data_IF_391993918552
#
_entry.id   IF_391993918552
#
_cell.length_a   1.000
_cell.length_b   1.000
_cell.length_c   1.000
_cell.angle_alpha   90.00
_cell.angle_beta   90.00
_cell.angle_gamma   90.00
#
_symmetry.space_group_name_H-M   'P 1'
#
loop_
_entity.id
_entity.type
_entity.pdbx_description
1 polymer ?
#
# COMPACT_ATOMS: atom_id res chain seq x y z
N UNK A 1 28.27 7.23 32.05
CA UNK A 1 27.04 7.00 32.22
C UNK A 1 26.51 6.52 31.30
N UNK A 2 27.01 5.09 30.81
CA UNK A 2 26.67 4.52 29.48
C UNK A 2 25.12 3.24 29.98
N UNK A 3 24.02 3.99 29.67
CA UNK A 3 22.53 2.81 29.76
C UNK A 3 22.14 2.62 28.48
N UNK A 4 22.56 1.34 28.30
CA UNK A 4 21.63 -0.03 27.88
C UNK A 4 21.17 0.28 26.42
N UNK A 5 21.84 0.18 25.15
CA UNK A 5 21.13 0.49 23.93
C UNK A 5 20.89 -0.66 22.78
N UNK A 6 20.65 -2.25 23.96
CA UNK A 6 20.45 -3.93 23.72
C UNK A 6 19.39 -4.66 24.12
N UNK A 7 18.26 -3.89 24.33
CA UNK A 7 17.31 -3.90 24.08
C UNK A 7 16.35 -4.23 23.17
N UNK A 8 16.38 -4.90 22.17
CA UNK A 8 15.60 -4.90 20.37
C UNK A 8 14.31 -5.82 21.27
N UNK A 9 13.46 -4.14 21.54
CA UNK A 9 11.87 -4.40 22.03
C UNK A 9 11.13 -5.07 21.07
N UNK A 10 10.97 -6.41 21.18
CA UNK A 10 10.57 -7.38 20.00
C UNK A 10 8.99 -7.05 19.72
N UNK A 11 8.75 -6.13 20.40
CA UNK A 11 7.59 -5.64 20.43
C UNK A 11 6.96 -4.45 19.52
N UNK A 12 8.36 -3.78 19.42
CA UNK A 12 7.89 -2.21 18.37
C UNK A 12 8.60 -2.65 17.24
N UNK A 13 9.12 -3.82 16.81
CA UNK A 13 9.17 -4.35 15.39
C UNK A 13 7.74 -5.28 15.00
N UNK A 14 7.14 -5.91 15.66
CA UNK A 14 5.96 -6.51 15.54
C UNK A 14 5.52 -4.91 15.30
N UNK A 15 5.04 -4.19 16.12
CA UNK A 15 4.31 -3.38 15.76
C UNK A 15 5.08 -2.56 14.33
N UNK A 16 5.89 -2.28 14.09
CA UNK A 16 6.06 -1.61 12.91
C UNK A 16 5.91 -2.35 11.63
N UNK A 17 6.11 -3.89 11.90
CA UNK A 17 5.97 -4.76 10.76
C UNK A 17 4.90 -4.69 9.93
N UNK A 18 3.85 -4.99 11.72
CA UNK A 18 1.70 -4.83 11.46
C UNK A 18 1.70 -3.71 10.39
N UNK A 19 2.30 -2.53 11.01
CA UNK A 19 2.38 -1.06 10.14
C UNK A 19 2.12 -1.15 8.81
N UNK A 20 3.78 -1.80 8.40
CA UNK A 20 4.04 -2.01 7.37
C UNK A 20 3.24 -3.03 5.99
N UNK A 21 2.53 -4.22 6.95
CA UNK A 21 2.09 -5.20 6.05
C UNK A 21 0.41 -4.71 6.07
N UNK A 22 0.03 -4.01 6.60
CA UNK A 22 -1.34 -3.20 6.71
C UNK A 22 -0.85 -1.93 5.68
N UNK A 23 0.02 -1.38 5.64
CA UNK A 23 -0.03 -0.19 4.52
C UNK A 23 0.04 -0.77 3.16
N UNK A 24 0.58 -2.17 2.94
CA UNK A 24 0.87 -2.69 1.76
C UNK A 24 0.15 -3.58 1.18
N UNK A 25 -0.98 -4.33 1.91
CA UNK A 25 -2.47 -5.03 1.66
C UNK A 25 -3.44 -3.86 1.95
N UNK A 26 -3.42 -3.27 0.66
CA UNK A 26 -4.15 -2.27 0.52
C UNK A 26 -5.03 -3.09 -0.94
N UNK A 27 -6.05 -2.60 -1.36
CA UNK A 27 -7.23 -2.50 -2.45
C UNK A 27 -6.29 -2.96 -3.76
N UNK A 28 -4.95 -2.79 -4.22
CA UNK A 28 -4.51 -3.83 -5.16
C UNK A 28 -4.14 -5.12 -5.04
N UNK A 29 -3.90 -5.43 -3.69
CA UNK A 29 -4.44 -6.64 -3.21
C UNK A 29 -5.43 -7.85 -3.56
N UNK A 30 -6.88 -7.03 -2.95
CA UNK A 30 -8.28 -6.93 -3.21
C UNK A 30 -8.48 -7.27 -4.72
N UNK A 31 -7.76 -6.15 -5.71
CA UNK A 31 -7.75 -6.20 -6.92
C UNK A 31 -7.51 -7.11 -7.81
N UNK A 32 -6.39 -8.03 -6.88
CA UNK A 32 -5.71 -9.06 -8.11
C UNK A 32 -6.47 -10.12 -8.42
N UNK A 33 -7.35 -10.60 -7.89
CA UNK A 33 -8.58 -11.35 -8.37
C UNK A 33 -9.21 -10.97 -9.64
N UNK A 34 -9.51 -10.04 -9.54
CA UNK A 34 -10.29 -9.24 -10.94
C UNK A 34 -9.68 -8.84 -11.70
N UNK A 35 -8.11 -8.49 -11.57
CA UNK A 35 -6.94 -8.58 -12.73
C UNK A 35 -6.07 -9.50 -13.17
N UNK A 36 -6.15 -10.60 -12.45
CA UNK A 36 -5.97 -11.95 -12.35
C UNK A 36 -6.28 -13.16 -13.88
N UNK A 37 -8.16 -12.19 -13.82
CA UNK A 37 -9.14 -13.04 -14.13
C UNK A 37 -9.19 -11.82 -15.78
N UNK A 38 -8.59 -11.01 -15.55
CA UNK A 38 -8.26 -10.48 -17.32
C UNK A 38 -6.97 -10.57 -18.37
N UNK A 39 -6.12 -10.85 -17.23
CA UNK A 39 -4.70 -11.01 -17.61
C UNK A 39 -4.03 -12.72 -17.11
N UNK A 40 -2.96 -12.86 -18.06
CA UNK A 40 -2.22 -14.41 -17.11
C UNK A 40 -2.05 -13.71 -15.92
N UNK A 41 -2.59 -15.10 -14.85
CA UNK A 41 -2.00 -14.84 -13.45
C UNK A 41 -0.67 -14.80 -13.05
N UNK A 42 0.50 -15.69 -13.85
CA UNK A 42 1.50 -15.45 -13.67
C UNK A 42 2.27 -14.34 -14.05
N UNK A 43 2.10 -13.56 -15.12
CA UNK A 43 2.13 -12.42 -15.37
C UNK A 43 2.33 -11.19 -14.47
N UNK A 44 0.47 -11.26 -13.66
CA UNK A 44 0.05 -10.59 -12.60
C UNK A 44 1.30 -10.92 -11.41
N UNK A 45 1.84 -12.20 -11.00
CA UNK A 45 2.31 -12.87 -10.37
C UNK A 45 3.96 -12.20 -10.59
N UNK A 46 4.76 -11.99 -11.38
CA UNK A 46 5.70 -11.63 -12.01
C UNK A 46 6.01 -9.92 -11.48
N UNK A 47 4.53 -9.54 -12.05
CA UNK A 47 4.83 -8.15 -11.72
C UNK A 47 5.22 -7.58 -10.18
N UNK A 48 4.01 -8.25 -9.78
CA UNK A 48 4.05 -8.51 -7.97
C UNK A 48 5.12 -8.57 -7.27
N UNK A 49 5.96 -9.75 -7.46
CA UNK A 49 7.64 -10.01 -7.43
C UNK A 49 8.47 -8.86 -7.46
N UNK A 50 8.26 -7.98 -8.91
CA UNK A 50 9.04 -7.13 -9.15
C UNK A 50 8.78 -5.70 -8.70
N UNK A 51 7.70 -5.76 -8.31
CA UNK A 51 7.08 -4.07 -7.68
C UNK A 51 7.64 -3.98 -6.10
N UNK A 52 7.33 -5.15 -5.78
CA UNK A 52 7.59 -5.68 -4.33
C UNK A 52 9.32 -5.36 -4.01
N UNK A 53 10.19 -6.11 -5.05
CA UNK A 53 11.26 -5.90 -5.11
C UNK A 53 12.22 -4.47 -5.27
N UNK A 54 11.33 -3.28 -6.32
CA UNK A 54 11.89 -1.98 -6.36
C UNK A 54 11.31 -1.10 -4.55
N UNK A 55 10.12 -1.48 -4.65
CA UNK A 55 9.52 -1.30 -3.43
C UNK A 55 10.44 -1.21 -2.02
N UNK A 56 10.55 -2.78 -2.16
CA UNK A 56 12.09 -3.07 -0.39
C UNK A 56 13.62 -2.19 -1.05
N UNK A 57 14.00 -2.08 -1.86
CA UNK A 57 15.27 -1.43 -2.31
C UNK A 57 15.01 -0.21 -2.31
N UNK A 58 14.09 1.01 -2.75
CA UNK A 58 13.57 2.25 -2.43
C UNK A 58 13.19 2.15 -1.18
N UNK A 59 12.57 1.36 -0.36
CA UNK A 59 12.72 1.72 1.45
C UNK A 59 13.94 1.71 2.12
N UNK A 60 14.54 0.73 1.45
CA UNK A 60 15.82 0.28 2.42
C UNK A 60 17.30 1.93 1.79
N UNK A 61 16.91 2.66 0.25
CA UNK A 61 17.51 3.39 0.51
C UNK A 61 16.83 5.17 0.92
N UNK A 62 16.02 5.00 1.18
CA UNK A 62 15.31 5.93 2.51
C UNK A 62 15.48 5.64 3.17
N UNK A 63 15.82 4.64 4.09
CA UNK A 63 16.62 3.98 5.29
C UNK A 63 17.87 4.85 5.26
N UNK A 64 18.94 5.21 4.29
CA UNK A 64 20.03 5.64 4.29
C UNK A 64 20.13 6.91 4.22
N UNK A 65 19.30 7.37 3.52
CA UNK A 65 18.80 8.91 3.67
C UNK A 65 18.78 9.59 5.20
N UNK A 66 17.59 8.47 5.54
CA UNK A 66 16.91 9.11 7.21
C UNK A 66 18.43 8.63 8.27
N UNK A 67 18.83 7.79 8.26
CA UNK A 67 20.31 7.65 8.77
C UNK A 67 21.10 8.58 8.92
N UNK A 68 21.82 9.05 7.82
CA UNK A 68 22.39 10.27 7.03
C UNK A 68 22.16 11.28 7.61
N UNK A 69 20.81 11.80 7.97
CA UNK A 69 20.22 12.62 8.30
C UNK A 69 19.21 13.16 9.46
N UNK A 70 19.26 12.21 10.19
CA UNK A 70 19.02 11.76 11.67
C UNK A 70 17.73 12.76 12.43
N UNK A 71 17.51 13.87 12.11
CA UNK A 71 16.18 14.77 12.65
C UNK A 71 16.02 15.98 11.40
N UNK A 72 16.68 15.60 9.96
CA UNK A 72 15.86 16.58 8.81
C UNK A 72 14.64 15.73 8.07
N UNK A 73 13.77 16.41 7.59
CA UNK A 73 12.71 15.91 7.10
C UNK A 73 13.17 15.62 5.80
N UNK A 74 12.56 14.83 4.86
CA UNK A 74 12.66 14.35 3.66
C UNK A 74 12.90 15.40 2.29
N UNK A 75 11.66 16.45 2.69
CA UNK A 75 11.85 17.46 2.15
C UNK A 75 13.01 18.43 2.29
N UNK A 76 13.53 18.50 3.68
CA UNK A 76 14.80 19.60 3.87
C UNK A 76 16.17 18.87 3.40
N UNK A 77 15.96 17.51 2.76
CA UNK A 77 17.29 16.46 2.46
C UNK A 77 17.46 17.13 0.72
N UNK A 78 15.85 16.84 0.67
CA UNK A 78 15.80 17.21 -1.09
C UNK A 78 16.61 18.62 -0.97
N UNK A 79 15.72 19.91 -0.45
CA UNK A 79 16.00 20.83 -0.57
C UNK A 79 17.10 21.50 -0.38
N UNK A 80 18.10 21.03 0.53
CA UNK A 80 19.75 20.71 0.63
C UNK A 80 20.85 20.51 -0.33
N UNK A 81 20.51 19.22 -1.14
CA UNK A 81 21.10 18.49 -1.60
C UNK A 81 20.56 19.07 -3.39
N UNK A 82 19.72 19.19 -3.90
CA UNK A 82 19.00 18.86 -5.10
C UNK A 82 18.66 20.34 -4.84
N UNK A 83 18.29 21.27 -4.06
CA UNK A 83 17.47 22.75 -4.15
C UNK A 83 16.05 22.49 -4.36
N UNK A 84 15.39 24.16 -4.01
CA UNK A 84 14.24 24.60 -4.28
C UNK A 84 13.36 24.04 -5.33
N UNK A 85 13.70 24.39 -6.59
CA UNK A 85 13.20 24.22 -7.76
C UNK A 85 13.01 22.44 -7.88
N UNK A 86 13.82 21.62 -7.40
CA UNK A 86 13.37 20.44 -7.53
C UNK A 86 12.63 19.86 -6.50
N UNK A 87 12.40 20.57 -5.31
CA UNK A 87 11.73 20.17 -4.49
C UNK A 87 10.41 20.77 -4.89
N UNK A 88 10.14 21.67 -5.65
CA UNK A 88 8.85 22.27 -6.10
C UNK A 88 8.04 21.18 -7.13
N UNK A 89 9.22 20.90 -7.85
CA UNK A 89 8.74 19.79 -8.71
C UNK A 89 8.43 18.60 -8.31
N UNK A 90 9.19 17.94 -7.39
CA UNK A 90 8.95 16.64 -6.44
C UNK A 90 7.61 16.76 -5.60
N UNK A 91 7.48 18.02 -4.93
CA UNK A 91 5.98 17.92 -4.49
C UNK A 91 4.70 18.11 -5.25
N UNK A 92 4.89 18.60 -6.59
CA UNK A 92 4.05 18.79 -7.72
C UNK A 92 3.75 17.33 -7.43
N UNK A 93 5.07 16.63 -8.00
CA UNK A 93 4.40 14.78 -8.72
C UNK A 93 3.98 14.39 -7.21
N UNK A 94 4.01 14.37 -5.90
CA UNK A 94 3.62 13.56 -4.91
C UNK A 94 2.26 14.29 -5.30
N UNK A 95 1.58 15.55 -4.98
CA UNK A 95 0.37 15.99 -5.08
C UNK A 95 -0.63 15.23 -6.24
N UNK A 96 0.11 15.45 -7.11
CA UNK A 96 -0.75 14.71 -8.65
C UNK A 96 -0.86 13.24 -8.34
N UNK A 97 0.02 12.74 -7.65
CA UNK A 97 -0.05 11.06 -7.61
C UNK A 97 -0.97 10.68 -6.55
N UNK A 98 -1.28 11.90 -5.75
CA UNK A 98 -2.34 11.54 -4.34
C UNK A 98 -3.76 12.13 -4.86
N UNK A 99 -3.77 12.52 -5.79
CA UNK A 99 -5.09 13.15 -6.29
C UNK A 99 -5.61 11.86 -7.34
N UNK A 100 -4.43 11.48 -8.24
CA UNK A 100 -5.10 9.81 -9.29
C UNK A 100 -5.11 9.39 -8.04
N UNK A 101 -4.34 8.62 -7.13
CA UNK A 101 -4.68 7.71 -5.92
C UNK A 101 -6.49 7.86 -5.50
N UNK A 102 -6.22 9.00 -5.15
CA UNK A 102 -7.99 9.18 -4.65
C UNK A 102 -9.16 8.90 -5.97
N UNK A 103 -8.71 9.58 -6.36
CA UNK A 103 -9.32 8.95 -7.74
C UNK A 103 -10.04 7.81 -8.32
N UNK A 104 -8.72 6.59 -8.67
CA UNK A 104 -8.96 5.46 -8.54
C UNK A 104 -9.53 4.70 -7.24
N UNK A 105 -9.55 4.81 -5.81
CA UNK A 105 -10.32 4.38 -4.66
C UNK A 105 -11.15 4.43 -5.30
N UNK A 106 -11.74 5.75 -5.25
CA UNK A 106 -13.19 6.11 -5.25
C UNK A 106 -13.97 5.63 -6.48
N UNK A 107 -13.01 5.24 -7.80
CA UNK A 107 -13.72 4.79 -8.50
C UNK A 107 -14.13 3.07 -8.43
N UNK A 108 -13.46 2.54 -8.26
CA UNK A 108 -13.47 1.56 -7.52
C UNK A 108 -14.39 1.17 -6.70
N UNK A 109 -14.29 1.67 -5.54
CA UNK A 109 -15.24 1.44 -4.34
C UNK A 109 -16.85 1.82 -5.16
N UNK A 110 -17.14 3.09 -5.35
CA UNK A 110 -18.28 3.05 -6.58
C UNK A 110 -18.82 2.19 -7.44
N UNK A 111 -18.17 1.13 -8.29
CA UNK A 111 -18.23 0.56 -9.15
C UNK A 111 -18.60 -0.98 -8.32
N UNK A 112 -17.98 -1.02 -7.64
CA UNK A 112 -18.39 -2.33 -6.59
C UNK A 112 -19.88 -2.34 -5.90
N UNK A 113 -20.23 -0.72 -4.91
CA UNK A 113 -20.83 -0.87 -4.53
C UNK A 113 -22.00 -0.74 -5.27
N UNK A 114 -22.19 -0.54 -6.49
CA UNK A 114 -23.07 -0.53 -7.40
C UNK A 114 -23.30 -1.86 -8.11
N UNK A 115 -22.73 -2.32 -8.08
CA UNK A 115 -22.33 -3.83 -8.48
C UNK A 115 -23.15 -4.76 -7.40
N UNK A 116 -22.38 -4.54 -6.13
CA UNK A 116 -23.56 -5.13 -5.14
C UNK A 116 -24.76 -4.94 -4.91
N UNK A 117 -25.11 -3.63 -4.58
CA UNK A 117 -26.20 -3.21 -4.22
C UNK A 117 -27.51 -3.48 -5.66
N UNK A 118 -26.74 -3.75 -6.84
CA UNK A 118 -27.77 -3.76 -8.01
C UNK A 118 -28.66 -2.76 -7.99
N UNK A 119 -28.42 -1.56 -7.66
CA UNK A 119 -28.94 -0.22 -7.89
C UNK A 119 -28.33 0.58 -9.22
N UNK A 120 -29.11 0.71 -10.07
CA UNK A 120 -29.54 1.15 -11.10
C UNK A 120 -28.94 2.69 -11.28
N UNK A 121 -27.82 3.22 -10.55
CA UNK A 121 -28.17 4.29 -10.19
C UNK A 121 -26.98 5.38 -10.53
N UNK A 122 -27.21 6.25 -10.99
CA UNK A 122 -25.53 7.37 -11.67
C UNK A 122 -24.73 7.18 -11.28
N UNK A 123 -23.29 6.22 -11.47
CA UNK A 123 -22.29 6.17 -10.48
C UNK A 123 -21.41 7.25 -10.03
N UNK A 124 -22.04 8.48 -10.32
CA UNK A 124 -21.32 9.49 -10.11
C UNK A 124 -21.80 10.26 -8.72
N UNK A 125 -22.88 9.82 -8.49
CA UNK A 125 -23.40 9.99 -7.25
C UNK A 125 -22.82 9.26 -6.08
N UNK A 126 -22.57 8.38 -6.30
CA UNK A 126 -22.34 7.47 -5.01
C UNK A 126 -20.77 7.46 -4.98
N UNK A 127 -19.45 8.08 -5.64
CA UNK A 127 -18.46 8.39 -5.86
C UNK A 127 -18.68 10.12 -5.30
N UNK A 128 -19.33 10.70 -5.23
CA UNK A 128 -19.11 12.35 -4.84
C UNK A 128 -19.64 11.86 -3.27
N UNK A 129 -20.72 10.98 -3.00
CA UNK A 129 -21.34 10.82 -1.46
C UNK A 129 -19.63 10.18 -0.34
N UNK A 130 -18.96 8.70 -1.24
CA UNK A 130 -18.07 8.65 -0.93
C UNK A 130 -16.88 9.68 -0.77
N UNK A 131 -16.61 10.90 -0.97
CA UNK A 131 -15.49 11.68 -1.62
C UNK A 131 -15.72 12.55 -0.16
N UNK A 132 -16.78 13.13 -0.27
CA UNK A 132 -17.60 13.88 1.04
C UNK A 132 -17.02 13.09 2.45
N UNK A 133 -17.87 11.58 2.60
CA UNK A 133 -17.73 10.60 3.74
C UNK A 133 -15.77 10.98 4.03
N UNK A 134 -15.41 10.56 3.06
CA UNK A 134 -13.75 11.02 3.32
C UNK A 134 -12.91 12.20 4.07
N UNK A 135 -13.94 12.96 3.29
CA UNK A 135 -13.33 14.71 3.51
C UNK A 135 -13.62 14.71 5.01
N UNK A 136 -15.19 14.07 5.71
CA UNK A 136 -15.48 14.08 7.27
C UNK A 136 -14.95 13.44 7.58
N UNK A 137 -14.30 12.16 7.56
CA UNK A 137 -12.91 11.67 8.09
C UNK A 137 -11.90 12.27 8.49
N UNK A 138 -11.39 13.19 7.34
CA UNK A 138 -10.37 14.07 8.21
C UNK A 138 -10.26 15.12 9.09
N UNK A 139 -11.58 15.02 9.44
CA UNK A 139 -11.90 16.11 10.77
C UNK A 139 -11.98 15.25 11.95
N UNK A 140 -12.15 13.62 11.86
CA UNK A 140 -12.20 12.84 13.12
C UNK A 140 -10.47 12.69 13.70
N UNK A 141 -10.28 13.06 14.95
CA UNK A 141 -9.59 12.50 15.35
C UNK A 141 -8.85 11.43 15.40
N UNK A 142 -6.80 10.91 14.84
CA UNK A 142 -6.29 9.95 14.35
C UNK A 142 -6.74 8.71 15.40
N UNK A 143 -7.03 8.94 16.57
CA UNK A 143 -7.10 7.68 17.16
C UNK A 143 -8.22 6.95 16.57
N UNK A 144 -9.17 7.43 16.31
CA UNK A 144 -10.68 6.87 15.42
C UNK A 144 -9.71 6.17 13.94
N UNK A 145 -9.43 7.04 13.30
CA UNK A 145 -8.79 6.19 11.78
C UNK A 145 -7.73 5.26 12.87
N UNK A 146 -7.18 5.31 13.31
CA UNK A 146 -6.30 3.96 13.81
C UNK A 146 -6.90 2.92 14.51
N UNK A 147 -7.89 3.02 14.66
CA UNK A 147 -9.13 1.97 15.57
C UNK A 147 -9.65 1.48 13.73
N UNK A 148 -10.35 2.11 13.26
CA UNK A 148 -10.99 1.82 11.94
C UNK A 148 -10.09 1.31 10.96
N UNK A 149 -8.34 1.45 10.67
CA UNK A 149 -7.87 0.87 10.09
C UNK A 149 -7.60 -0.58 10.35
N UNK A 150 -7.38 -0.75 12.23
CA UNK A 150 -7.16 -1.99 12.38
C UNK A 150 -8.11 -3.40 12.38
N UNK A 151 -9.67 -2.57 12.80
CA UNK A 151 -10.45 -3.18 12.42
C UNK A 151 -11.01 -3.44 10.76
N UNK A 152 -10.44 -2.80 9.79
CA UNK A 152 -10.58 -3.20 8.52
C UNK A 152 -9.51 -4.22 8.35
N UNK A 153 -8.55 -4.07 8.62
CA UNK A 153 -7.10 -5.20 7.93
C UNK A 153 -7.54 -6.44 9.13
N UNK A 154 -7.93 -6.56 9.86
CA UNK A 154 -8.50 -7.78 10.88
C UNK A 154 -9.91 -8.48 9.52
N UNK A 155 -10.80 -7.43 9.28
CA UNK A 155 -12.19 -8.12 8.42
C UNK A 155 -11.29 -8.35 7.09
N UNK A 156 -10.10 -8.00 6.70
CA UNK A 156 -9.56 -8.21 4.99
C UNK A 156 -9.26 -9.55 5.27
N UNK A 157 -8.14 -9.37 6.62
CA UNK A 157 -7.40 -10.48 6.44
C UNK A 157 -8.30 -11.89 6.63
N UNK A 158 -9.43 -11.50 7.46
CA UNK A 158 -10.50 -12.69 7.35
C UNK A 158 -11.22 -13.16 6.22
N UNK A 159 -11.67 -12.44 5.30
CA UNK A 159 -11.73 -12.59 4.01
C UNK A 159 -11.10 -12.83 3.21
N UNK A 160 -9.93 -12.70 3.31
CA UNK A 160 -9.04 -13.49 2.56
C UNK A 160 -9.04 -14.93 2.57
N UNK A 161 -8.76 -15.20 4.11
CA UNK A 161 -9.00 -16.70 4.66
C UNK A 161 -10.27 -17.18 4.52
N UNK A 162 -11.33 -16.99 3.74
CA UNK A 162 -12.81 -17.59 3.77
C UNK A 162 -12.51 -17.68 2.46
N UNK A 163 -12.29 -16.44 1.92
CA UNK A 163 -12.02 -17.37 0.37
C UNK A 163 -11.05 -18.39 0.05
N UNK A 164 -9.86 -18.70 0.34
CA UNK A 164 -9.14 -19.52 0.42
C UNK A 164 -9.39 -20.97 1.00
N UNK A 165 -10.05 -20.95 1.18
CA UNK A 165 -10.76 -22.02 2.44
C UNK A 165 -11.91 -22.58 1.13
N UNK A 166 -13.11 -21.54 0.68
CA UNK A 166 -13.96 -22.59 0.44
C UNK A 166 -14.24 -22.18 -1.59
N UNK A 167 -13.40 -21.38 -1.79
CA UNK A 167 -13.22 -21.22 -3.69
C UNK A 167 -12.01 -21.77 -4.35
N UNK A 168 -11.38 -22.33 -2.92
CA UNK A 168 -9.75 -22.99 -3.52
C UNK A 168 -10.11 -23.82 -4.92
N UNK A 169 -11.21 -24.82 -4.52
CA UNK A 169 -11.83 -26.03 -5.94
C UNK A 169 -12.64 -25.33 -6.90
N UNK A 170 -12.92 -24.28 -6.72
CA UNK A 170 -13.90 -23.48 -7.91
C UNK A 170 -13.16 -23.14 -8.99
N UNK A 171 -11.93 -22.54 -8.59
CA UNK A 171 -10.99 -21.67 -9.59
C UNK A 171 -10.07 -22.51 -10.21
N UNK A 172 -10.03 -23.87 -9.79
CA UNK A 172 -8.90 -24.46 -10.92
C UNK A 172 -9.69 -24.90 -12.38
N UNK A 173 -11.32 -24.97 -12.04
CA UNK A 173 -12.49 -24.99 -13.44
C UNK A 173 -12.43 -23.87 -14.33
N UNK A 174 -12.20 -22.52 -14.04
CA UNK A 174 -12.31 -21.17 -14.58
C UNK A 174 -10.58 -21.42 -15.70
N UNK A 175 -9.40 -21.32 -14.85
CA UNK A 175 -8.30 -21.41 -15.25
C UNK A 175 -7.91 -22.45 -16.80
N UNK A 176 -8.96 -23.34 -16.74
CA UNK A 176 -9.04 -24.24 -18.26
C UNK A 176 -9.74 -23.32 -19.49
N UNK A 177 -10.09 -22.48 -19.09
CA UNK A 177 -11.16 -21.64 -20.25
C UNK A 177 -10.42 -20.93 -20.44
N UNK A 178 -9.13 -20.41 -20.03
CA UNK A 178 -8.96 -18.57 -20.10
C UNK A 178 -7.72 -18.57 -20.87
N UNK A 179 -7.79 -19.31 -22.16
CA UNK A 179 -6.40 -19.63 -22.92
C UNK A 179 -6.35 -18.49 -24.06
N UNK A 180 -7.00 -17.35 -24.16
CA UNK A 180 -7.21 -16.26 -24.94
C UNK A 180 -6.62 -14.86 -23.64
N UNK A 181 -5.28 -15.06 -23.80
CA UNK A 181 -4.86 -14.15 -22.96
C UNK A 181 -4.02 -12.86 -23.79
N UNK A 182 -4.23 -11.87 -24.13
CA UNK A 182 -3.76 -10.52 -24.82
C UNK A 182 -2.50 -10.02 -23.53
N UNK A 183 -0.89 -10.41 -24.26
CA UNK A 183 0.23 -9.85 -23.50
C UNK A 183 0.07 -8.47 -23.48
N UNK A 184 -0.87 -7.14 -24.01
CA UNK A 184 -0.97 -5.98 -24.51
C UNK A 184 -1.21 -5.31 -23.04
N UNK A 185 -2.24 -6.14 -22.79
CA UNK A 185 -3.17 -5.50 -21.52
C UNK A 185 -2.42 -5.62 -20.29
N UNK A 186 -1.33 -6.58 -20.14
CA UNK A 186 -0.64 -6.37 -19.55
C UNK A 186 0.35 -5.07 -19.01
N UNK A 187 0.86 -4.49 -19.88
CA UNK A 187 1.67 -3.06 -20.22
C UNK A 187 0.58 -1.98 -19.45
N UNK A 188 -0.14 -2.12 -20.01
CA UNK A 188 -1.28 -0.90 -19.33
C UNK A 188 -1.73 -1.12 -17.58
N UNK A 189 -1.39 -2.33 -17.44
CA UNK A 189 -1.17 -2.64 -15.84
C UNK A 189 -0.12 -2.34 -15.22
N UNK A 190 1.27 -2.11 -16.21
CA UNK A 190 2.41 -2.12 -15.19
C UNK A 190 2.25 -0.77 -14.16
N UNK A 191 1.73 0.55 -15.04
CA UNK A 191 1.57 1.62 -14.16
C UNK A 191 0.56 2.04 -12.74
N UNK A 192 -0.38 0.94 -12.64
CA UNK A 192 -1.04 0.65 -11.84
C UNK A 192 -0.70 -0.15 -10.23
N UNK A 193 0.07 -1.18 -10.86
CA UNK A 193 0.69 -1.81 -10.04
C UNK A 193 1.60 -1.42 -9.31
N UNK A 194 2.59 -0.32 -10.15
CA UNK A 194 3.72 0.48 -9.45
C UNK A 194 3.28 1.73 -8.65
N UNK A 195 1.47 1.96 -9.20
CA UNK A 195 1.55 3.29 -7.89
C UNK A 195 0.06 2.71 -7.05
N UNK A 196 -0.09 1.69 -7.01
CA UNK A 196 -1.29 0.71 -6.52
C UNK A 196 -0.68 0.29 -5.11
N UNK A 197 0.36 -0.76 -5.78
CA UNK A 197 1.32 -2.46 -5.53
C UNK A 197 1.47 -2.17 -4.02
N UNK A 198 2.60 -1.68 -3.16
CA UNK A 198 3.04 -1.40 -2.51
C UNK A 198 2.99 -0.11 -1.79
N UNK A 199 2.71 0.90 -0.67
CA UNK A 199 2.76 2.09 -0.52
C UNK A 199 3.01 2.83 0.68
N UNK A 200 3.87 1.51 1.77
CA UNK A 200 4.41 1.43 2.86
C UNK A 200 5.84 2.48 2.73
N UNK A 201 6.27 3.17 1.74
CA UNK A 201 7.39 3.93 1.66
C UNK A 201 6.77 5.72 2.22
N UNK A 202 5.84 6.12 2.15
CA UNK A 202 5.48 7.21 3.23
C UNK A 202 5.20 6.70 4.41
N UNK A 203 4.73 5.51 5.12
CA UNK A 203 4.91 5.33 6.69
C UNK A 203 6.50 5.14 7.24
N UNK A 204 7.03 4.98 6.35
CA UNK A 204 8.87 4.74 6.46
C UNK A 204 9.59 5.73 7.93
N UNK A 205 8.74 7.25 7.43
CA UNK A 205 9.13 7.80 8.37
C UNK A 205 8.69 7.88 9.98
N UNK A 206 7.60 7.58 9.83
CA UNK A 206 6.49 7.16 11.05
C UNK A 206 7.34 6.16 11.59
N UNK A 207 7.76 5.10 11.57
CA UNK A 207 8.35 3.64 11.77
C UNK A 207 9.98 4.26 12.15
N UNK A 208 10.61 4.80 11.47
CA UNK A 208 12.11 5.24 12.10
C UNK A 208 11.87 6.38 13.55
N UNK A 209 10.72 7.07 13.43
CA UNK A 209 10.87 8.10 14.62
C UNK A 209 9.84 6.76 15.72
N UNK A 210 9.33 5.89 15.14
CA UNK A 210 8.72 4.71 16.45
C UNK A 210 9.99 3.94 17.01
N UNK A 211 11.04 3.47 16.28
CA UNK A 211 12.16 3.27 16.55
C UNK A 211 13.37 3.97 16.88
N UNK A 212 12.63 5.08 17.34
CA UNK A 212 14.16 6.12 17.73
C UNK A 212 15.05 6.14 16.88
N UNK A 213 15.37 6.01 15.37
CA UNK A 213 16.10 6.66 14.38
C UNK A 213 17.06 5.17 14.48
N UNK A 214 16.82 3.74 14.98
CA UNK A 214 17.30 2.56 15.08
C UNK A 214 17.41 1.93 13.48
N UNK A 215 18.72 2.16 12.58
CA UNK A 215 17.96 1.43 11.23
C UNK A 215 17.87 0.22 11.03
N UNK A 216 19.09 -0.81 12.03
CA UNK A 216 18.70 -1.97 12.11
C UNK A 216 17.66 -2.86 12.46
N UNK A 217 16.67 -2.08 13.23
CA UNK A 217 15.34 -2.70 13.82
C UNK A 217 14.55 -1.78 12.86
N UNK A 218 14.34 -1.02 12.31
CA UNK A 218 13.59 -0.37 11.01
C UNK A 218 13.36 -1.38 9.85
N UNK A 219 15.16 -1.60 9.51
CA UNK A 219 14.99 -2.48 8.30
C UNK A 219 14.58 -3.92 9.01
N UNK A 220 14.39 -4.96 9.92
CA UNK A 220 14.28 -5.83 10.42
C UNK A 220 12.82 -5.97 10.43
N UNK A 221 11.92 -4.62 11.10
CA UNK A 221 10.64 -4.20 11.09
C UNK A 221 10.07 -4.20 9.42
N UNK A 222 10.81 -4.07 8.00
CA UNK A 222 10.42 -3.82 7.11
C UNK A 222 10.45 -5.54 6.13
N UNK A 223 11.50 -6.06 6.68
CA UNK A 223 11.59 -7.24 6.40
C UNK A 223 10.48 -8.77 6.65
N UNK A 224 10.56 -8.41 8.01
CA UNK A 224 9.38 -9.20 8.37
C UNK A 224 8.14 -8.68 8.14
N UNK A 225 7.48 -7.34 7.80
CA UNK A 225 6.17 -6.66 7.16
C UNK A 225 6.28 -7.31 5.92
N UNK A 226 7.39 -7.04 4.79
CA UNK A 226 7.08 -7.52 3.32
C UNK A 226 7.38 -8.94 2.92
N UNK A 227 7.60 -10.01 4.47
CA UNK A 227 7.78 -10.88 4.42
C UNK A 227 6.15 -11.80 4.58
N UNK A 228 5.33 -10.71 5.23
CA UNK A 228 4.13 -11.32 6.01
C UNK A 228 2.98 -11.11 4.47
N UNK A 229 3.39 -10.40 3.57
CA UNK A 229 2.55 -10.00 2.23
C UNK A 229 2.46 -11.58 1.61
N UNK A 230 3.70 -12.35 1.53
CA UNK A 230 3.46 -14.06 1.02
C UNK A 230 2.95 -14.91 2.11
#
# INVERSE_FOLDING_TARGET
MMKNFNVVNNSRIITGSSVIFGSSVGIGLIILPILAAKVWFSGVLILLIMTMYISYEASRHQLLLIEANPNSDLRAIIKSNLGIQVLRVVDGLVVFSLILLIYAFTSIISSSVVGILDIGGQQWWFAFILCVGFACLLWVDERCISWLMRSANLILFGTMLYLMINECPSIELMMRSSLDIQPLALIELVPVFFAVGFGFQQVLFNITRLHKCCCYSTLKSIQIGVMLIF
#
